data_IF_081499448237
#
_entry.id   IF_081499448237
#
_cell.length_a   1.000
_cell.length_b   1.000
_cell.length_c   1.000
_cell.angle_alpha   90.00
_cell.angle_beta   90.00
_cell.angle_gamma   90.00
#
_symmetry.space_group_name_H-M   'P 1'
#
loop_
_entity.id
_entity.type
_entity.pdbx_description
1 polymer ?
#
# COMPACT_ATOMS: atom_id res chain seq x y z
N UNK A 1 -33.03 -46.19 11.16
CA UNK A 1 -32.40 -46.07 9.85
C UNK A 1 -31.90 -44.61 9.90
N UNK A 2 -33.19 -43.63 10.02
CA UNK A 2 -33.26 -42.43 8.59
C UNK A 2 -32.48 -41.11 10.01
N UNK A 3 -32.91 -41.85 11.43
CA UNK A 3 -31.92 -40.79 12.28
C UNK A 3 -30.43 -40.75 12.41
N UNK A 4 -29.79 -42.23 12.21
CA UNK A 4 -28.26 -41.86 12.15
C UNK A 4 -27.90 -41.05 10.68
N UNK A 5 -28.66 -41.02 9.96
CA UNK A 5 -28.12 -40.27 8.22
C UNK A 5 -28.63 -38.97 8.88
N UNK A 6 -29.29 -38.15 9.39
CA UNK A 6 -29.60 -36.89 9.37
C UNK A 6 -28.40 -36.59 10.77
N UNK A 7 -27.57 -37.42 11.65
CA UNK A 7 -26.85 -36.93 12.39
C UNK A 7 -25.68 -37.06 11.64
N UNK A 8 -24.80 -37.61 10.94
CA UNK A 8 -24.01 -37.70 10.17
C UNK A 8 -24.01 -36.86 8.80
N UNK A 9 -25.02 -36.12 8.24
CA UNK A 9 -24.98 -34.81 7.79
C UNK A 9 -24.62 -33.95 8.80
N UNK A 10 -25.47 -33.67 9.77
CA UNK A 10 -24.98 -32.55 10.68
C UNK A 10 -24.13 -32.20 11.13
N UNK A 11 -23.26 -32.79 11.50
CA UNK A 11 -22.03 -33.16 11.87
C UNK A 11 -21.23 -32.74 10.77
N UNK A 12 -21.06 -33.42 9.85
CA UNK A 12 -20.40 -33.31 8.19
C UNK A 12 -20.33 -31.53 7.91
N UNK A 13 -21.76 -30.95 7.84
CA UNK A 13 -21.85 -29.55 7.76
C UNK A 13 -21.29 -28.70 9.06
N UNK A 14 -21.37 -29.09 10.28
CA UNK A 14 -20.49 -28.51 11.67
C UNK A 14 -19.34 -28.17 10.77
N UNK A 15 -18.38 -29.65 10.50
CA UNK A 15 -17.28 -29.27 10.45
C UNK A 15 -17.05 -28.55 9.71
N UNK A 16 -17.56 -28.36 8.06
CA UNK A 16 -17.52 -27.75 6.97
C UNK A 16 -17.31 -26.27 7.77
N UNK A 17 -18.63 -25.71 8.50
CA UNK A 17 -18.65 -24.37 8.85
C UNK A 17 -17.49 -24.35 9.64
N UNK A 18 -17.09 -25.13 10.63
CA UNK A 18 -15.86 -24.53 11.41
C UNK A 18 -14.48 -24.68 10.78
N UNK A 19 -14.40 -25.12 9.90
CA UNK A 19 -13.17 -25.59 9.50
C UNK A 19 -13.56 -23.82 8.24
N UNK A 20 -14.39 -23.56 7.25
CA UNK A 20 -14.25 -21.86 6.95
C UNK A 20 -14.32 -21.32 7.77
N UNK A 21 -14.86 -21.28 9.05
CA UNK A 21 -14.74 -20.24 10.21
C UNK A 21 -13.42 -20.32 10.90
N UNK A 22 -12.45 -21.34 10.88
CA UNK A 22 -10.98 -21.31 11.14
C UNK A 22 -10.40 -21.10 9.92
N UNK A 23 -10.73 -21.26 8.34
CA UNK A 23 -9.87 -20.64 8.04
C UNK A 23 -9.70 -19.10 7.34
N UNK A 24 -11.08 -18.45 7.78
CA UNK A 24 -11.61 -17.33 7.81
C UNK A 24 -10.42 -16.33 8.69
N UNK A 25 -10.70 -16.80 10.21
CA UNK A 25 -9.88 -16.54 11.75
C UNK A 25 -8.44 -17.08 11.12
N UNK A 26 -7.93 -17.68 10.15
CA UNK A 26 -6.67 -18.24 9.67
C UNK A 26 -6.13 -17.46 8.90
N UNK A 27 -7.21 -16.69 7.97
CA UNK A 27 -6.62 -16.12 6.94
C UNK A 27 -5.74 -15.29 6.79
N UNK A 28 -4.38 -15.19 7.01
CA UNK A 28 -3.40 -13.84 7.34
C UNK A 28 -3.82 -12.39 6.36
N UNK A 29 -4.72 -11.96 6.94
CA UNK A 29 -3.84 -10.43 6.80
C UNK A 29 -2.40 -9.49 6.86
N UNK A 30 -2.00 -10.61 5.84
CA UNK A 30 -0.36 -10.29 5.75
C UNK A 30 -0.40 -9.34 4.81
N UNK A 31 -0.86 -8.21 5.45
CA UNK A 31 -0.77 -6.85 4.64
C UNK A 31 1.15 -6.52 4.74
N UNK A 32 1.29 -6.14 4.33
CA UNK A 32 3.03 -6.09 4.32
C UNK A 32 2.84 -4.39 5.13
N UNK A 33 3.51 -4.08 6.18
CA UNK A 33 3.43 -3.44 6.74
C UNK A 33 3.46 -2.15 6.05
N UNK A 34 3.27 -1.42 5.84
CA UNK A 34 3.16 0.10 4.99
C UNK A 34 4.58 0.51 5.28
N UNK A 35 5.15 0.37 4.04
CA UNK A 35 6.74 1.29 4.52
C UNK A 35 6.93 2.64 5.18
N UNK A 36 7.46 3.11 6.01
CA UNK A 36 7.93 4.35 6.15
C UNK A 36 8.59 5.19 5.26
N UNK A 37 8.32 5.82 5.14
CA UNK A 37 9.04 7.08 4.43
C UNK A 37 9.65 7.96 4.58
N UNK A 38 9.71 8.31 6.33
CA UNK A 38 9.90 9.37 6.94
C UNK A 38 11.66 9.35 6.57
N UNK A 39 12.63 10.10 6.40
CA UNK A 39 14.02 10.45 6.05
C UNK A 39 14.39 9.18 5.31
N UNK A 40 13.38 9.12 4.74
CA UNK A 40 13.84 7.58 3.32
C UNK A 40 14.44 8.90 2.24
N UNK A 41 15.13 8.08 0.96
CA UNK A 41 15.50 8.96 -0.15
C UNK A 41 14.83 7.78 -1.19
N UNK A 42 14.01 8.60 -2.10
CA UNK A 42 13.38 8.20 -3.07
C UNK A 42 13.52 8.45 -4.75
N UNK A 43 14.18 7.71 -5.45
CA UNK A 43 13.88 8.17 -6.86
C UNK A 43 12.82 8.10 -7.78
N UNK A 44 12.75 9.24 -7.96
CA UNK A 44 11.11 9.18 -9.27
C UNK A 44 11.59 9.50 -10.58
N UNK A 45 12.14 8.65 -11.10
CA UNK A 45 12.37 8.10 -12.98
C UNK A 45 10.81 8.91 -13.72
N UNK A 46 10.62 9.32 -14.36
CA UNK A 46 9.51 10.62 -14.93
C UNK A 46 8.94 11.57 -13.84
N UNK A 47 9.28 11.73 -13.33
CA UNK A 47 8.75 12.74 -12.04
C UNK A 47 8.37 14.14 -12.38
N UNK A 48 8.69 14.64 -14.03
CA UNK A 48 8.03 15.79 -14.11
C UNK A 48 6.77 16.21 -14.23
N UNK A 49 5.71 15.23 -14.64
CA UNK A 49 4.32 14.99 -14.68
C UNK A 49 3.74 13.56 -14.63
N UNK A 50 2.72 14.08 -14.16
CA UNK A 50 1.36 12.64 -14.61
C UNK A 50 1.50 12.09 -13.08
N UNK A 51 1.55 10.83 -13.44
CA UNK A 51 1.72 9.53 -12.13
C UNK A 51 2.97 10.13 -11.36
N UNK A 52 4.18 10.18 -12.04
CA UNK A 52 5.27 10.19 -11.45
C UNK A 52 5.88 11.40 -10.40
N UNK A 53 4.75 12.41 -11.57
CA UNK A 53 4.70 13.79 -10.26
C UNK A 53 4.32 13.51 -8.93
N UNK A 54 2.53 13.04 -8.73
CA UNK A 54 2.01 12.70 -8.04
C UNK A 54 2.04 11.42 -6.80
N UNK A 55 3.39 10.84 -7.19
CA UNK A 55 4.26 9.77 -6.83
C UNK A 55 4.91 10.82 -5.67
N UNK A 56 5.64 11.48 -6.26
CA UNK A 56 6.72 12.26 -5.67
C UNK A 56 6.23 13.38 -4.47
N UNK A 57 4.89 13.37 -4.91
CA UNK A 57 4.11 14.84 -4.07
C UNK A 57 4.06 14.03 -2.79
N UNK A 58 3.35 12.65 -3.09
CA UNK A 58 2.63 11.65 -2.07
C UNK A 58 4.63 11.44 -1.05
N UNK A 59 5.13 10.75 -1.96
CA UNK A 59 6.63 10.72 -0.55
C UNK A 59 7.22 11.96 -0.23
N UNK A 60 7.30 13.17 -0.85
CA UNK A 60 7.11 14.48 0.28
C UNK A 60 6.74 14.20 1.15
N UNK A 61 5.52 14.32 1.05
CA UNK A 61 4.11 14.59 2.44
C UNK A 61 4.70 13.94 3.05
N UNK A 62 5.17 12.37 2.96
CA UNK A 62 5.16 11.45 3.71
C UNK A 62 6.52 11.58 4.54
N UNK A 63 7.70 12.61 4.35
CA UNK A 63 8.68 12.93 4.93
C UNK A 63 9.84 12.32 4.35
N UNK A 64 10.02 12.26 3.09
CA UNK A 64 10.78 11.77 2.22
C UNK A 64 11.94 12.95 1.34
N UNK A 65 12.93 12.72 1.21
CA UNK A 65 13.88 13.31 0.52
C UNK A 65 13.97 12.70 -0.68
N UNK A 66 14.12 13.46 -2.25
CA UNK A 66 13.62 13.04 -3.15
C UNK A 66 15.03 13.48 -4.40
N UNK A 67 14.74 12.80 -5.43
CA UNK A 67 15.44 13.14 -6.84
C UNK A 67 14.79 12.78 -7.76
N UNK A 68 14.45 13.63 -8.54
CA UNK A 68 13.28 13.32 -10.07
C UNK A 68 14.21 13.30 -11.26
N UNK A 69 14.01 12.64 -12.16
CA UNK A 69 14.45 12.15 -13.45
C UNK A 69 13.85 12.15 -14.04
N UNK A 70 13.88 13.11 -15.08
CA UNK A 70 13.03 13.23 -16.48
C UNK A 70 13.85 13.85 -17.63
N UNK A 71 13.32 14.10 -18.62
CA UNK A 71 13.84 14.84 -19.84
C UNK A 71 14.28 16.22 -20.33
N UNK A 72 12.77 16.66 -19.55
CA UNK A 72 12.98 18.08 -19.74
C UNK A 72 13.16 19.00 -18.62
N UNK A 73 14.29 19.97 -18.72
CA UNK A 73 14.82 20.57 -17.27
C UNK A 73 13.71 21.24 -16.34
N UNK A 74 13.39 22.04 -17.88
CA UNK A 74 12.42 23.24 -16.99
C UNK A 74 10.78 22.42 -16.25
N UNK A 75 10.69 21.56 -17.29
CA UNK A 75 9.25 20.80 -16.02
C UNK A 75 9.88 20.24 -15.01
N UNK A 76 10.64 19.93 -14.78
CA UNK A 76 11.62 19.13 -13.49
C UNK A 76 11.71 20.62 -12.78
N UNK A 77 11.95 21.53 -13.00
CA UNK A 77 12.43 22.56 -11.96
C UNK A 77 10.76 23.01 -11.69
N UNK A 78 9.97 22.61 -12.31
CA UNK A 78 8.25 23.39 -11.93
C UNK A 78 7.63 21.91 -11.28
N UNK A 79 7.88 20.75 -11.68
CA UNK A 79 7.26 19.91 -10.50
C UNK A 79 7.99 20.03 -8.75
N UNK A 80 9.68 20.40 -9.12
CA UNK A 80 10.30 21.10 -7.94
C UNK A 80 9.84 21.75 -7.16
N UNK A 81 9.41 22.86 -7.32
CA UNK A 81 8.37 23.89 -7.00
C UNK A 81 6.99 23.57 -6.49
N UNK A 82 6.74 23.20 -7.06
CA UNK A 82 5.52 22.63 -6.94
C UNK A 82 5.45 21.46 -5.70
N UNK A 83 6.06 20.40 -5.43
CA UNK A 83 6.85 19.17 -4.16
C UNK A 83 6.72 20.51 -3.25
N UNK A 84 8.03 21.03 -3.33
CA UNK A 84 8.36 21.99 -2.35
C UNK A 84 6.73 22.57 -1.20
N UNK A 85 5.97 23.01 -1.81
CA UNK A 85 4.86 23.18 -0.76
C UNK A 85 4.51 22.37 0.33
N UNK A 86 4.82 21.02 -0.26
CA UNK A 86 4.44 20.18 0.98
C UNK A 86 5.52 19.72 1.39
N UNK A 87 6.39 20.43 1.70
CA UNK A 87 7.65 20.22 2.75
C UNK A 87 7.08 19.45 4.24
N UNK A 88 7.29 19.46 5.12
CA UNK A 88 6.85 18.57 6.35
C UNK A 88 8.14 19.15 7.77
N UNK A 89 8.84 19.06 7.08
CA UNK A 89 10.43 19.88 7.94
C UNK A 89 11.81 20.53 7.05
N UNK A 90 12.30 21.53 7.97
CA UNK A 90 13.37 21.87 7.19
C UNK A 90 14.53 21.52 6.53
N UNK A 91 14.32 20.03 6.57
CA UNK A 91 15.33 19.29 6.09
C UNK A 91 15.41 18.99 4.62
N UNK A 92 13.90 18.81 4.69
CA UNK A 92 13.30 17.88 2.97
C UNK A 92 13.45 19.35 2.05
#
# INVERSE_FOLDING_TARGET
MPGAVLLVAATGVALVVALLLLLYLMSPLDHPKPLSLSGAHVVVTGGSSGIGKSIAIECFRQGAFLTLIARNEKRLLEAKKEIEKFSVNDKQ
#
